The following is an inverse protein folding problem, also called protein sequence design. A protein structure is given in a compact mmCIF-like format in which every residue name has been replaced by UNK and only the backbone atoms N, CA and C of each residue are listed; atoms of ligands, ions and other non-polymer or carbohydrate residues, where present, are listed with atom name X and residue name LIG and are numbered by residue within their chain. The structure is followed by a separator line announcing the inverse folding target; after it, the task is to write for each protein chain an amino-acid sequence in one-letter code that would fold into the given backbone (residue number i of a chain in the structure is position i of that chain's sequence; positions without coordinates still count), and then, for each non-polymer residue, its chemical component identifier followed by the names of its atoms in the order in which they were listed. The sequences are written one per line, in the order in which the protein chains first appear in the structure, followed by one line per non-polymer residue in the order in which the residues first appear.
data_IF_142573589204
#
_entry.id   IF_142573589204
#
_cell.length_a   1.000
_cell.length_b   1.000
_cell.length_c   1.000
_cell.angle_alpha   90.00
_cell.angle_beta   90.00
_cell.angle_gamma   90.00
#
_symmetry.space_group_name_H-M   'P 1'
#
loop_
_entity.id
_entity.type
_entity.pdbx_description
1 polymer ?
#
# COMPACT_ATOMS: atom_id res chain seq x y z
N UNK A 1 -40.10 7.49 -11.57
CA UNK A 1 -38.63 7.57 -12.58
C UNK A 1 -37.76 7.76 -11.56
N UNK A 2 -36.89 6.11 -11.22
CA UNK A 2 -35.62 6.75 -10.49
C UNK A 2 -34.55 7.12 -11.46
N UNK A 3 -34.25 8.25 -10.86
CA UNK A 3 -32.62 8.98 -10.91
C UNK A 3 -31.55 8.08 -10.64
N UNK A 4 -31.00 7.34 -11.58
CA UNK A 4 -29.99 6.86 -10.83
C UNK A 4 -28.61 7.45 -10.75
N UNK A 5 -28.31 7.76 -9.25
CA UNK A 5 -27.11 8.86 -9.10
C UNK A 5 -25.81 7.96 -9.81
N UNK A 6 -25.32 9.00 -10.28
CA UNK A 6 -23.87 9.25 -11.08
C UNK A 6 -22.95 8.86 -10.34
N UNK A 7 -22.97 7.49 -10.11
CA UNK A 7 -21.82 6.85 -9.03
C UNK A 7 -20.33 7.67 -9.49
N UNK A 8 -20.36 8.16 -8.22
CA UNK A 8 -18.39 8.81 -7.86
C UNK A 8 -17.65 7.62 -7.83
N UNK A 9 -16.89 7.78 -9.10
CA UNK A 9 -16.31 6.35 -9.36
C UNK A 9 -15.61 5.10 -8.40
N UNK A 10 -16.07 4.39 -8.63
CA UNK A 10 -15.67 3.34 -7.31
C UNK A 10 -13.90 3.54 -6.93
N UNK A 11 -13.96 3.71 -6.02
CA UNK A 11 -12.66 3.39 -5.53
C UNK A 11 -12.42 2.38 -4.68
N UNK A 12 -11.83 1.78 -5.29
CA UNK A 12 -11.74 -0.04 -5.41
C UNK A 12 -10.24 -0.01 -5.15
N UNK A 13 -9.60 -1.18 -4.66
CA UNK A 13 -8.34 -1.72 -3.97
C UNK A 13 -7.19 -1.86 -4.98
N UNK A 14 -6.22 -1.50 -5.24
CA UNK A 14 -5.35 -2.40 -6.61
C UNK A 14 -5.05 -3.28 -6.28
N UNK A 15 -5.23 -4.54 -5.38
CA UNK A 15 -4.72 -5.75 -5.13
C UNK A 15 -5.75 -6.28 -6.27
N UNK A 16 -5.41 -7.32 -7.05
CA UNK A 16 -5.60 -8.27 -7.82
C UNK A 16 -7.14 -9.32 -7.23
N UNK A 17 -8.22 -9.33 -7.47
CA UNK A 17 -8.96 -10.23 -6.82
C UNK A 17 -9.77 -9.37 -5.44
N UNK A 18 -9.22 -8.22 -5.27
CA UNK A 18 -9.64 -7.57 -4.27
C UNK A 18 -10.72 -6.64 -4.52
N UNK A 19 -12.33 -6.71 -4.49
CA UNK A 19 -13.09 -5.52 -5.23
C UNK A 19 -13.62 -5.06 -3.40
N UNK A 20 -12.75 -4.59 -2.38
CA UNK A 20 -13.33 -3.71 -1.52
C UNK A 20 -12.99 -2.24 -1.70
N UNK A 21 -14.52 -1.82 -1.36
CA UNK A 21 -14.52 -0.40 -1.75
C UNK A 21 -14.52 0.29 -0.54
N UNK A 22 -13.28 1.32 -0.99
CA UNK A 22 -12.72 2.27 -0.24
C UNK A 22 -13.76 3.75 0.27
N UNK A 23 -14.93 3.68 -0.16
CA UNK A 23 -15.41 5.02 0.17
C UNK A 23 -16.05 4.93 1.10
N UNK A 24 -16.04 3.69 2.08
CA UNK A 24 -15.80 3.85 3.59
C UNK A 24 -14.79 3.86 4.54
N UNK A 25 -14.12 3.36 3.86
CA UNK A 25 -12.31 3.40 4.36
C UNK A 25 -11.68 4.86 4.94
N UNK A 26 -10.89 5.09 5.48
CA UNK A 26 -10.30 6.23 6.17
C UNK A 26 -9.45 6.88 4.60
N UNK A 27 -9.92 8.18 4.85
CA UNK A 27 -8.97 8.85 3.59
C UNK A 27 -7.76 8.61 3.00
N UNK A 28 -6.11 7.98 3.95
CA UNK A 28 -5.45 7.37 4.00
C UNK A 28 -5.37 6.23 3.33
N UNK A 29 -6.53 5.25 3.19
CA UNK A 29 -6.78 3.91 2.55
C UNK A 29 -6.94 4.10 1.09
N UNK A 30 -8.09 5.33 0.88
CA UNK A 30 -8.70 5.68 -0.34
C UNK A 30 -7.99 6.59 -1.13
N UNK A 31 -6.65 7.38 -0.55
CA UNK A 31 -5.56 8.03 -1.38
C UNK A 31 -4.87 7.01 -1.62
N UNK A 32 -4.41 6.12 -1.29
CA UNK A 32 -3.41 5.18 -1.75
C UNK A 32 -4.18 3.84 -2.25
N UNK A 33 -5.52 3.83 -2.47
CA UNK A 33 -6.02 2.85 -3.19
C UNK A 33 -5.47 1.81 -2.72
N UNK A 34 -5.82 1.30 -1.52
CA UNK A 34 -5.34 0.09 -0.33
C UNK A 34 -6.65 -0.13 0.39
N UNK A 35 -6.76 -1.20 0.65
CA UNK A 35 -7.72 -1.26 2.17
C UNK A 35 -6.89 -1.83 3.21
N UNK A 36 -7.56 -1.82 4.27
CA UNK A 36 -6.88 -1.97 5.59
C UNK A 36 -5.98 -3.12 5.68
N UNK A 37 -6.74 -4.70 5.28
CA UNK A 37 -5.68 -5.56 5.49
C UNK A 37 -4.65 -5.27 4.82
N UNK A 38 -5.41 -4.93 2.94
CA UNK A 38 -3.98 -5.05 2.33
C UNK A 38 -2.41 -3.75 2.65
N UNK A 39 -3.01 -3.24 3.45
CA UNK A 39 -1.81 -2.24 4.02
C UNK A 39 -1.13 -3.09 5.24
N UNK A 40 -1.56 -3.71 5.77
CA UNK A 40 -1.19 -5.49 6.35
C UNK A 40 -0.23 -6.38 5.82
N UNK A 41 -1.06 -6.77 4.77
CA UNK A 41 -0.52 -7.79 4.17
C UNK A 41 0.82 -7.98 3.91
N UNK A 42 1.49 -8.78 4.29
CA UNK A 42 2.87 -9.29 4.61
C UNK A 42 3.13 -9.69 2.60
N UNK A 43 1.85 -10.34 1.60
CA UNK A 43 2.31 -10.23 -0.21
C UNK A 43 0.83 -10.17 -0.16
N UNK A 44 0.68 -9.35 -1.17
CA UNK A 44 -0.13 -8.77 -2.34
C UNK A 44 0.19 -8.94 -4.19
N UNK A 45 -1.19 -9.86 -4.40
CA UNK A 45 -1.07 -9.96 -5.88
C UNK A 45 -1.57 -8.73 -6.82
N UNK A 46 -0.97 -7.94 -7.48
CA UNK A 46 -1.05 -6.69 -9.00
C UNK A 46 -0.39 -7.37 -9.88
N UNK A 47 -1.33 -7.12 -10.73
CA UNK A 47 -0.96 -7.96 -12.00
C UNK A 47 -0.19 -9.01 -11.86
N UNK A 48 -0.76 -10.37 -11.49
CA UNK A 48 -0.14 -11.11 -11.58
C UNK A 48 1.39 -11.69 -10.86
N UNK A 49 1.72 -10.28 -10.17
CA UNK A 49 2.95 -10.11 -9.52
C UNK A 49 2.82 -10.24 -8.00
N UNK A 50 3.77 -10.40 -7.53
CA UNK A 50 3.57 -10.43 -5.46
C UNK A 50 4.21 -9.04 -5.48
N UNK A 51 3.85 -7.95 -4.34
CA UNK A 51 3.76 -6.96 -4.20
C UNK A 51 3.76 -7.17 -2.73
N UNK A 52 4.25 -5.51 -1.82
CA UNK A 52 3.85 -5.80 -0.46
C UNK A 52 3.71 -4.24 -0.68
N UNK A 53 2.82 -3.57 0.48
CA UNK A 53 2.54 -2.47 0.19
C UNK A 53 4.14 -1.24 1.73
N UNK A 54 4.91 -0.71 1.08
CA UNK A 54 5.60 -0.01 1.51
C UNK A 54 5.04 0.93 2.78
N UNK A 55 4.88 0.73 3.93
CA UNK A 55 4.21 2.31 5.08
C UNK A 55 4.85 3.26 5.26
N UNK A 56 6.74 3.40 4.50
CA UNK A 56 7.11 4.36 4.35
C UNK A 56 7.15 5.27 3.21
N UNK A 57 6.75 4.59 1.74
CA UNK A 57 7.12 5.02 0.86
C UNK A 57 4.94 5.56 0.17
N UNK A 58 4.80 4.51 1.08
CA UNK A 58 2.52 4.80 1.00
C UNK A 58 2.08 4.44 -0.48
N UNK A 59 2.91 3.29 -0.79
CA UNK A 59 3.00 2.67 -2.38
C UNK A 59 3.36 0.92 -2.20
N UNK A 60 2.70 0.38 -2.81
CA UNK A 60 3.58 -0.93 -3.23
C UNK A 60 5.14 -0.82 -3.90
N UNK A 61 5.67 -2.02 -3.58
CA UNK A 61 6.69 -2.21 -3.78
C UNK A 61 6.56 -3.83 -4.36
N UNK A 62 7.26 -4.68 -5.36
CA UNK A 62 8.15 -6.05 -5.64
C UNK A 62 8.10 -6.34 -4.57
N UNK A 63 7.81 -7.56 -3.85
CA UNK A 63 8.31 -8.49 -2.45
C UNK A 63 10.01 -8.62 -2.67
N UNK A 64 10.95 -8.60 -3.58
CA UNK A 64 11.76 -8.55 -3.78
C UNK A 64 12.80 -7.28 -3.34
N UNK A 65 11.98 -6.00 -3.52
CA UNK A 65 12.48 -4.86 -2.70
C UNK A 65 12.88 -4.54 -1.57
N UNK A 66 12.04 -5.69 -0.53
CA UNK A 66 11.92 -5.88 1.10
C UNK A 66 12.89 -7.09 1.42
N UNK A 67 12.98 -6.75 2.45
CA UNK A 67 13.82 -7.70 3.17
C UNK A 67 12.45 -8.57 3.86
N UNK A 68 13.07 -9.89 4.08
CA UNK A 68 12.08 -10.62 5.03
C UNK A 68 11.76 -10.55 6.53
N UNK A 69 10.70 -9.96 7.19
CA UNK A 69 10.41 -9.43 8.53
C UNK A 69 10.28 -8.21 8.72
N UNK A 70 10.50 -7.29 7.20
CA UNK A 70 10.86 -5.47 7.61
C UNK A 70 9.28 -5.29 6.27
N UNK A 71 8.60 -4.10 6.75
CA UNK A 71 7.80 -3.46 6.29
C UNK A 71 8.02 -2.03 5.59
N UNK A 72 9.06 -1.86 5.29
CA UNK A 72 9.77 -0.78 4.34
C UNK A 72 10.59 -1.67 3.51
N UNK A 73 10.88 -0.86 2.06
CA UNK A 73 11.61 -0.87 1.34
C UNK A 73 12.62 -0.72 1.42
N UNK A 74 14.06 -1.30 0.59
CA UNK A 74 15.05 -1.58 1.66
C UNK A 74 16.14 -0.26 1.34
N UNK A 75 15.25 0.35 -0.13
CA UNK A 75 15.96 1.98 -0.22
C UNK A 75 15.92 2.98 0.99
N UNK A 76 14.26 2.56 1.61
CA UNK A 76 14.06 3.31 2.43
C UNK A 76 14.45 2.94 4.09
N UNK A 77 15.02 1.96 3.93
CA UNK A 77 15.26 1.49 4.65
C UNK A 77 17.04 1.89 5.43
N UNK A 78 17.72 1.64 4.09
CA UNK A 78 19.23 2.19 4.08
C UNK A 78 19.22 3.82 4.24
N UNK A 79 18.18 4.48 3.51
CA UNK A 79 18.48 5.87 4.23
C UNK A 79 18.27 6.48 5.49
N UNK A 80 17.55 5.86 6.44
CA UNK A 80 17.27 5.98 7.68
C UNK A 80 18.72 5.25 8.36
N UNK A 81 18.79 3.89 8.50
CA UNK A 81 20.08 3.69 8.96
C UNK A 81 21.30 4.32 8.94
N UNK A 82 21.67 5.08 7.42
CA UNK A 82 22.39 5.81 7.05
C UNK A 82 22.73 7.24 8.25
N UNK A 83 21.16 7.99 8.20
CA UNK A 83 21.38 8.90 9.26
C UNK A 83 21.33 8.98 11.00
N UNK A 84 21.12 7.47 10.70
CA UNK A 84 21.06 7.48 12.35
C UNK A 84 22.58 7.05 12.61
N UNK A 85 23.21 6.01 11.99
CA UNK A 85 24.71 6.07 12.32
C UNK A 85 25.68 7.50 12.14
N UNK A 86 25.10 8.41 11.30
CA UNK A 86 25.22 9.69 11.05
C UNK A 86 24.96 10.62 12.28
N UNK A 87 24.20 10.19 13.69
CA UNK A 87 23.63 11.06 14.84
C UNK A 87 25.05 10.10 15.73
N UNK A 88 25.08 9.00 15.79
CA UNK A 88 25.98 8.37 17.09
C UNK A 88 27.08 9.13 17.16
N UNK A 89 27.71 10.11 18.09
CA UNK A 89 28.70 10.55 18.90
C UNK A 89 29.98 9.82 18.59
#
# INVERSE_FOLDING_TARGET
SKRAKVVGGLVQCLVDGCAADLRLCREYHRRHRVCEPHSKAPVVTICNREHRFCQQCSRFHSLSEFDDGKRSCRKRLDWHNKRRRKMQP
#
